data_IF_911246522836
#
_entry.id   IF_911246522836
#
_cell.length_a   1.000
_cell.length_b   1.000
_cell.length_c   1.000
_cell.angle_alpha   90.00
_cell.angle_beta   90.00
_cell.angle_gamma   90.00
#
_symmetry.space_group_name_H-M   'P 1'
#
loop_
_entity.id
_entity.type
_entity.pdbx_description
1 polymer ?
#
# COMPACT_ATOMS: atom_id res chain seq x y z
N UNK A 1 -33.73 31.30 103.73
CA UNK A 1 -33.92 30.42 102.44
C UNK A 1 -34.57 30.86 101.44
N UNK A 2 -33.04 31.17 100.41
CA UNK A 2 -33.75 30.91 99.07
C UNK A 2 -32.38 31.32 98.29
N UNK A 3 -31.34 29.58 98.23
CA UNK A 3 -30.63 30.05 96.90
C UNK A 3 -30.97 29.76 96.04
N UNK A 4 -30.79 30.70 94.48
CA UNK A 4 -31.94 30.18 93.07
C UNK A 4 -30.45 29.77 92.45
N UNK A 5 -31.03 28.12 92.08
CA UNK A 5 -30.44 27.29 91.45
C UNK A 5 -30.09 27.54 89.75
N UNK A 6 -29.14 27.66 89.51
CA UNK A 6 -28.50 28.17 88.04
C UNK A 6 -28.91 26.66 87.32
N UNK A 7 -29.94 27.36 85.84
CA UNK A 7 -30.28 25.69 85.00
C UNK A 7 -28.85 25.99 84.70
N UNK A 8 -28.46 24.57 84.41
CA UNK A 8 -27.39 24.24 83.31
C UNK A 8 -28.57 23.89 81.96
N UNK A 9 -28.21 24.69 81.11
CA UNK A 9 -28.34 24.01 79.63
C UNK A 9 -28.19 22.47 79.22
N UNK A 10 -28.34 21.71 78.51
CA UNK A 10 -28.34 20.66 78.14
C UNK A 10 -26.64 21.20 77.01
N UNK A 11 -25.51 20.45 77.10
CA UNK A 11 -24.07 20.82 75.87
C UNK A 11 -24.82 19.86 74.71
N UNK A 12 -24.96 20.24 73.49
CA UNK A 12 -25.21 19.68 72.49
C UNK A 12 -23.81 18.44 71.83
N UNK A 13 -23.82 17.82 72.28
CA UNK A 13 -23.01 16.89 71.83
C UNK A 13 -22.88 16.83 70.69
N UNK A 14 -21.89 17.72 70.14
CA UNK A 14 -21.54 17.94 68.52
C UNK A 14 -21.16 16.71 67.90
N UNK A 15 -21.42 15.89 67.07
CA UNK A 15 -20.89 15.06 66.56
C UNK A 15 -19.94 14.96 65.80
N UNK A 16 -18.34 14.28 66.57
CA UNK A 16 -16.94 14.32 65.67
C UNK A 16 -17.12 13.90 64.23
N UNK A 17 -16.77 14.57 63.33
CA UNK A 17 -17.07 14.15 61.63
C UNK A 17 -15.69 13.23 61.98
N UNK A 18 -15.55 11.86 61.79
CA UNK A 18 -14.96 11.05 61.48
C UNK A 18 -13.80 11.50 60.57
N UNK A 19 -12.71 11.87 60.79
CA UNK A 19 -11.53 12.51 60.32
C UNK A 19 -10.94 11.22 59.40
N UNK A 20 -11.31 11.48 58.25
CA UNK A 20 -11.12 10.80 56.74
C UNK A 20 -9.08 10.41 57.05
N UNK A 21 -9.03 9.08 56.54
CA UNK A 21 -7.71 8.47 57.12
C UNK A 21 -6.78 9.26 56.17
N UNK A 22 -5.84 9.79 56.57
CA UNK A 22 -4.87 10.36 55.84
C UNK A 22 -4.00 9.62 54.64
N UNK A 23 -4.57 9.64 53.33
CA UNK A 23 -4.03 9.61 52.15
C UNK A 23 -2.32 9.93 52.18
N UNK A 24 -1.85 9.11 51.57
CA UNK A 24 0.18 9.58 51.41
C UNK A 24 -0.19 10.28 50.32
N UNK A 25 0.56 11.43 49.76
CA UNK A 25 0.47 11.97 48.88
C UNK A 25 1.13 11.41 47.67
N UNK A 26 1.81 10.25 47.89
CA UNK A 26 2.16 10.07 46.28
C UNK A 26 1.16 9.23 45.82
N UNK A 27 0.00 8.67 46.49
CA UNK A 27 -1.09 8.25 46.05
C UNK A 27 -2.27 9.37 45.45
N UNK A 28 -2.15 10.27 46.10
CA UNK A 28 -2.90 11.75 45.43
C UNK A 28 -1.86 12.07 44.08
N UNK A 29 -0.87 12.38 44.01
CA UNK A 29 0.25 12.64 42.58
C UNK A 29 -0.51 11.60 41.61
N UNK A 30 -0.25 9.95 42.34
CA UNK A 30 -0.63 9.15 41.07
C UNK A 30 -1.53 9.29 40.73
N UNK A 31 -3.18 9.47 41.42
CA UNK A 31 -4.47 9.83 41.00
C UNK A 31 -4.67 11.02 40.02
N UNK A 32 -4.13 12.18 40.41
CA UNK A 32 -3.79 13.30 40.00
C UNK A 32 -3.32 13.22 38.28
N UNK A 33 -2.03 12.52 38.05
CA UNK A 33 -1.64 12.01 36.85
C UNK A 33 -2.54 11.05 35.85
N UNK A 34 -2.80 9.95 36.79
CA UNK A 34 -3.88 8.91 36.25
C UNK A 34 -5.22 9.93 35.47
N UNK A 35 -5.96 10.51 35.92
CA UNK A 35 -6.46 11.55 35.62
C UNK A 35 -6.91 12.36 34.66
N UNK A 36 -5.69 12.70 34.67
CA UNK A 36 -4.76 13.50 33.40
C UNK A 36 -4.36 13.07 32.23
N UNK A 37 -3.74 12.08 32.40
CA UNK A 37 -3.32 11.06 31.26
C UNK A 37 -4.71 10.26 30.38
N UNK A 38 -5.46 9.80 31.27
CA UNK A 38 -7.29 9.34 30.86
C UNK A 38 -7.66 10.44 29.98
N UNK A 39 -7.44 11.93 30.51
CA UNK A 39 -8.28 13.12 30.11
C UNK A 39 -7.72 13.39 28.77
N UNK A 40 -6.19 13.05 28.57
CA UNK A 40 -5.33 13.31 27.67
C UNK A 40 -5.42 12.67 26.51
N UNK A 41 -5.66 11.28 26.90
CA UNK A 41 -5.62 10.09 25.97
C UNK A 41 -7.02 9.90 25.49
N UNK A 42 -8.04 10.20 26.35
CA UNK A 42 -9.51 10.81 25.86
C UNK A 42 -9.55 11.55 24.16
N UNK A 43 -9.10 12.84 24.87
CA UNK A 43 -9.16 14.23 23.82
C UNK A 43 -7.91 13.53 22.77
N UNK A 44 -6.82 12.96 22.91
CA UNK A 44 -6.23 12.23 21.78
C UNK A 44 -6.95 11.62 20.69
N UNK A 45 -7.70 10.59 21.47
CA UNK A 45 -8.62 9.52 20.54
C UNK A 45 -9.48 10.18 19.64
N UNK A 46 -10.43 10.96 20.62
CA UNK A 46 -11.07 11.66 19.66
C UNK A 46 -10.78 12.50 18.15
N UNK A 47 -9.19 13.43 18.83
CA UNK A 47 -8.92 14.10 17.46
C UNK A 47 -8.68 13.33 16.56
N UNK A 48 -7.64 12.00 17.01
CA UNK A 48 -7.59 11.32 15.56
C UNK A 48 -8.60 10.32 14.87
N UNK A 49 -9.60 9.97 15.75
CA UNK A 49 -10.96 9.56 14.96
C UNK A 49 -11.78 10.63 14.39
N UNK A 50 -11.83 11.48 14.63
CA UNK A 50 -12.15 13.05 13.29
C UNK A 50 -11.53 13.29 12.60
N UNK A 51 -9.73 12.84 12.36
CA UNK A 51 -8.73 13.36 11.34
C UNK A 51 -8.96 11.61 10.76
N UNK A 52 -8.99 10.57 11.19
CA UNK A 52 -9.17 9.56 10.79
C UNK A 52 -10.46 9.54 9.12
N UNK A 53 -11.34 9.93 9.93
CA UNK A 53 -12.94 9.99 9.39
C UNK A 53 -13.00 11.25 8.13
N UNK A 54 -12.57 12.26 8.24
CA UNK A 54 -12.01 13.52 7.34
C UNK A 54 -11.10 12.96 6.10
N UNK A 55 -10.13 11.88 6.06
CA UNK A 55 -9.30 11.37 5.51
C UNK A 55 -9.92 9.82 4.84
N UNK A 56 -10.84 9.60 5.06
CA UNK A 56 -11.60 8.28 4.90
C UNK A 56 -12.45 9.10 3.77
N UNK A 57 -12.99 10.02 3.78
CA UNK A 57 -14.52 10.93 2.70
C UNK A 57 -13.11 11.52 2.02
N UNK A 58 -11.79 12.32 1.96
CA UNK A 58 -10.83 12.92 1.22
C UNK A 58 -10.47 11.64 -0.01
N UNK A 59 -10.06 9.62 0.51
CA UNK A 59 -9.84 9.09 -0.03
C UNK A 59 -10.85 8.52 -0.78
N UNK A 60 -12.29 8.33 -0.38
CA UNK A 60 -12.91 8.19 -1.28
C UNK A 60 -13.35 9.15 -2.79
N UNK A 61 -13.20 10.22 -2.50
CA UNK A 61 -13.44 11.65 -3.23
C UNK A 61 -12.25 11.06 -4.71
N UNK A 62 -11.34 11.27 -3.62
CA UNK A 62 -9.98 10.37 -4.89
C UNK A 62 -10.32 9.45 -5.58
N UNK A 63 -10.33 8.16 -4.87
CA UNK A 63 -10.79 6.82 -5.74
C UNK A 63 -11.82 6.97 -6.80
N UNK A 64 -12.99 8.03 -6.45
CA UNK A 64 -14.02 8.30 -7.67
C UNK A 64 -13.24 9.08 -8.97
N UNK A 65 -12.49 9.61 -8.59
CA UNK A 65 -11.84 10.79 -9.42
C UNK A 65 -11.11 9.74 -10.46
N UNK A 66 -10.27 9.07 -9.80
CA UNK A 66 -9.41 7.97 -10.25
C UNK A 66 -10.49 7.35 -11.56
N UNK A 67 -11.04 6.43 -10.79
CA UNK A 67 -11.93 5.75 -11.56
C UNK A 67 -12.93 6.34 -12.69
N UNK A 68 -13.14 7.31 -12.45
CA UNK A 68 -13.49 8.06 -13.75
C UNK A 68 -12.89 8.46 -15.00
N UNK A 69 -11.51 9.16 -14.69
CA UNK A 69 -9.88 8.96 -15.11
C UNK A 69 -10.08 7.43 -15.90
N UNK A 70 -9.89 6.59 -15.51
CA UNK A 70 -9.69 5.14 -16.15
C UNK A 70 -10.76 4.74 -17.32
N UNK A 71 -11.88 5.09 -16.95
CA UNK A 71 -13.08 4.81 -17.78
C UNK A 71 -13.18 6.31 -18.82
N UNK A 72 -13.05 7.29 -18.94
CA UNK A 72 -12.65 8.06 -19.70
C UNK A 72 -11.35 7.81 -21.19
N UNK A 73 -10.32 7.34 -20.08
CA UNK A 73 -9.31 6.96 -21.25
C UNK A 73 -9.19 5.59 -21.87
N UNK A 74 -10.19 5.07 -21.23
CA UNK A 74 -10.43 4.02 -21.86
C UNK A 74 -11.78 3.91 -23.07
N UNK A 75 -12.79 5.04 -22.91
CA UNK A 75 -13.45 5.49 -23.93
C UNK A 75 -12.90 6.11 -24.79
N UNK A 76 -11.58 6.74 -24.72
CA UNK A 76 -11.20 7.62 -25.41
C UNK A 76 -10.82 7.02 -26.63
N UNK A 77 -9.32 6.20 -25.88
CA UNK A 77 -8.41 4.99 -26.71
C UNK A 77 -9.90 4.35 -27.80
N UNK A 78 -11.00 3.79 -27.48
CA UNK A 78 -11.97 3.27 -28.39
C UNK A 78 -12.89 4.33 -29.37
N UNK A 79 -12.82 5.24 -28.98
CA UNK A 79 -13.58 6.55 -29.94
C UNK A 79 -12.34 7.14 -30.55
N UNK A 80 -10.81 7.31 -30.34
CA UNK A 80 -10.13 7.70 -31.28
C UNK A 80 -10.08 6.21 -32.69
N UNK A 81 -10.08 4.55 -32.02
CA UNK A 81 -10.06 3.80 -32.97
C UNK A 81 -11.38 3.53 -33.92
N UNK A 82 -12.25 3.70 -33.57
CA UNK A 82 -13.60 4.08 -34.17
C UNK A 82 -13.43 4.99 -35.07
N UNK A 83 -13.30 6.27 -35.30
CA UNK A 83 -12.68 7.65 -35.31
C UNK A 83 -12.02 7.27 -36.29
N UNK A 84 -10.65 6.86 -36.71
CA UNK A 84 -9.85 6.72 -37.54
C UNK A 84 -10.64 5.47 -38.39
N UNK A 85 -10.97 4.67 -38.29
CA UNK A 85 -11.73 3.12 -38.87
C UNK A 85 -13.00 4.06 -40.05
N UNK A 86 -13.65 5.24 -39.26
CA UNK A 86 -14.84 5.46 -40.17
C UNK A 86 -13.67 7.00 -41.21
N UNK A 87 -12.89 7.26 -40.97
CA UNK A 87 -12.23 8.62 -41.95
C UNK A 87 -11.56 7.18 -42.72
N UNK A 88 -10.98 5.98 -42.69
CA UNK A 88 -10.35 5.27 -43.53
C UNK A 88 -8.82 5.60 -43.20
N UNK A 89 -8.58 5.92 -41.93
CA UNK A 89 -7.36 5.98 -41.06
C UNK A 89 -7.19 4.94 -40.27
N UNK A 90 -5.62 4.65 -40.34
CA UNK A 90 -4.98 3.87 -38.97
C UNK A 90 -4.53 4.34 -37.70
N UNK A 91 -4.93 3.95 -36.58
CA UNK A 91 -4.82 4.65 -35.04
C UNK A 91 -4.06 4.09 -34.55
N UNK A 92 -2.59 4.02 -34.52
CA UNK A 92 -1.26 3.14 -33.72
C UNK A 92 -1.75 3.93 -32.45
N UNK A 93 -1.90 2.93 -31.55
CA UNK A 93 -1.96 3.61 -29.52
C UNK A 93 -0.58 3.91 -29.39
N UNK A 94 -0.56 4.28 -28.30
CA UNK A 94 0.71 4.84 -27.28
C UNK A 94 1.18 4.12 -26.94
N UNK A 95 3.09 3.57 -27.02
CA UNK A 95 3.53 2.71 -26.69
C UNK A 95 2.87 2.28 -25.16
N UNK A 96 2.85 1.13 -24.39
CA UNK A 96 3.21 1.25 -23.02
C UNK A 96 4.22 1.90 -22.29
N UNK A 97 3.64 2.13 -21.19
CA UNK A 97 5.11 3.02 -20.43
C UNK A 97 5.41 1.77 -19.20
N UNK A 98 4.20 0.53 -18.68
CA UNK A 98 4.42 0.24 -17.48
C UNK A 98 4.90 -1.48 -17.88
N UNK A 99 5.58 -2.24 -17.16
CA UNK A 99 6.04 -3.28 -17.25
C UNK A 99 5.72 -3.99 -15.68
N UNK A 100 4.97 -5.31 -16.01
CA UNK A 100 5.18 -6.14 -14.81
C UNK A 100 6.43 -7.51 -15.27
N UNK A 101 7.39 -7.67 -14.07
CA UNK A 101 8.15 -8.60 -14.72
C UNK A 101 8.41 -9.72 -13.40
N UNK A 102 8.64 -10.71 -13.94
CA UNK A 102 8.18 -11.87 -13.24
C UNK A 102 9.73 -12.51 -13.34
N UNK A 103 10.23 -13.00 -12.75
CA UNK A 103 11.16 -13.96 -12.77
C UNK A 103 10.83 -16.04 -13.21
N UNK A 104 11.66 -15.99 -13.76
CA UNK A 104 10.62 -18.21 -14.00
C UNK A 104 11.80 -18.64 -13.87
N UNK A 105 13.18 -18.75 -13.90
CA UNK A 105 14.19 -19.68 -13.68
C UNK A 105 14.97 -19.04 -12.29
N UNK A 106 15.59 -20.50 -12.37
CA UNK A 106 16.07 -20.00 -10.51
C UNK A 106 17.93 -19.78 -10.73
N UNK A 107 18.20 -19.49 -9.71
CA UNK A 107 19.83 -19.13 -9.04
C UNK A 107 20.72 -19.41 -9.87
N UNK A 108 20.69 -21.40 -10.67
CA UNK A 108 21.94 -21.91 -10.34
C UNK A 108 21.92 -21.92 -12.00
N UNK A 109 23.34 -21.68 -12.59
CA UNK A 109 24.43 -21.63 -13.84
C UNK A 109 23.74 -20.31 -14.57
N UNK A 110 23.56 -19.22 -13.99
CA UNK A 110 23.25 -17.76 -14.58
C UNK A 110 24.50 -17.03 -14.61
N UNK A 111 24.84 -16.51 -15.65
CA UNK A 111 26.15 -15.08 -16.15
C UNK A 111 26.26 -14.34 -15.13
N UNK A 112 27.02 -13.73 -14.92
CA UNK A 112 27.36 -12.56 -13.81
C UNK A 112 26.06 -11.70 -14.46
N UNK A 113 26.45 -11.10 -15.66
CA UNK A 113 25.78 -9.88 -16.22
C UNK A 113 24.19 -10.13 -16.22
N UNK A 114 23.57 -11.41 -16.17
CA UNK A 114 22.23 -11.60 -16.18
C UNK A 114 22.11 -11.31 -14.29
N UNK A 115 22.43 -12.18 -14.02
CA UNK A 115 22.83 -12.05 -12.29
C UNK A 115 22.54 -10.58 -11.73
N UNK A 116 23.17 -9.87 -11.97
CA UNK A 116 23.41 -8.24 -11.71
C UNK A 116 22.19 -7.63 -12.24
N UNK A 117 21.66 -7.72 -13.13
CA UNK A 117 20.40 -7.39 -13.60
C UNK A 117 19.07 -7.59 -12.84
N UNK A 118 19.54 -8.72 -12.53
CA UNK A 118 18.12 -9.60 -12.00
C UNK A 118 18.39 -8.49 -10.33
N UNK A 119 19.44 -8.38 -10.17
CA UNK A 119 19.30 -7.99 -8.61
C UNK A 119 18.89 -6.68 -8.66
N UNK A 120 19.39 -5.88 -9.68
CA UNK A 120 18.85 -4.01 -9.74
C UNK A 120 17.37 -4.45 -9.59
N UNK A 121 16.78 -5.26 -10.73
CA UNK A 121 15.47 -5.51 -10.53
C UNK A 121 14.82 -5.89 -9.21
N UNK A 122 15.78 -5.89 -8.12
CA UNK A 122 14.99 -6.54 -6.81
C UNK A 122 14.72 -8.35 -7.22
N UNK A 123 14.98 -9.01 -8.25
CA UNK A 123 13.87 -10.53 -8.79
C UNK A 123 15.02 -11.37 -8.17
N UNK A 124 15.26 -11.73 -6.54
CA UNK A 124 16.11 -12.44 -5.99
C UNK A 124 15.74 -14.10 -5.97
N UNK A 125 14.42 -14.39 -6.32
CA UNK A 125 13.80 -15.23 -6.29
C UNK A 125 12.91 -15.51 -7.40
N UNK A 126 12.91 -17.21 -7.76
CA UNK A 126 11.73 -17.74 -8.40
C UNK A 126 10.48 -17.44 -7.95
N UNK A 127 9.71 -16.54 -9.05
CA UNK A 127 8.66 -15.78 -9.16
C UNK A 127 7.94 -14.51 -8.28
N UNK A 128 9.29 -14.07 -8.12
CA UNK A 128 9.29 -12.79 -7.80
C UNK A 128 8.79 -12.10 -8.70
N UNK A 129 7.82 -11.00 -8.69
CA UNK A 129 7.44 -10.02 -9.75
C UNK A 129 7.05 -8.05 -9.29
N UNK A 130 8.10 -7.47 -10.16
CA UNK A 130 8.20 -6.31 -10.01
C UNK A 130 7.61 -5.54 -10.76
N UNK A 131 6.65 -4.24 -10.66
CA UNK A 131 7.06 -3.20 -11.65
C UNK A 131 7.94 -2.13 -11.87
N UNK A 132 8.23 -2.11 -13.12
CA UNK A 132 9.34 -1.70 -14.14
C UNK A 132 8.68 -0.60 -14.97
N UNK A 133 9.03 0.73 -14.64
CA UNK A 133 8.67 2.07 -15.97
C UNK A 133 9.72 1.48 -17.21
N UNK A 134 8.29 1.29 -17.88
CA UNK A 134 9.58 1.06 -19.44
C UNK A 134 10.25 2.58 -19.95
N UNK A 135 11.50 2.05 -20.33
CA UNK A 135 12.47 3.55 -20.88
C UNK A 135 13.72 2.32 -21.33
N UNK A 136 14.13 2.96 -22.47
CA UNK A 136 15.59 2.52 -23.81
C UNK A 136 16.09 1.89 -22.94
N UNK A 137 16.62 2.39 -21.31
CA UNK A 137 17.67 1.55 -20.80
C UNK A 137 16.95 0.15 -20.19
N UNK A 138 15.97 0.60 -19.46
CA UNK A 138 15.03 -0.58 -18.75
C UNK A 138 15.00 -1.86 -19.85
N UNK A 139 14.71 -1.59 -20.87
CA UNK A 139 14.36 -2.49 -21.82
C UNK A 139 15.51 -2.93 -22.63
N UNK A 140 16.49 -2.68 -22.59
CA UNK A 140 17.86 -3.34 -22.94
C UNK A 140 18.39 -4.00 -21.97
N UNK A 141 18.10 -3.89 -20.79
CA UNK A 141 18.37 -4.82 -19.62
C UNK A 141 17.21 -5.53 -19.16
N UNK A 142 15.85 -5.82 -19.94
CA UNK A 142 15.30 -6.81 -19.79
C UNK A 142 15.76 -7.57 -20.87
N UNK A 143 15.85 -7.38 -22.09
CA UNK A 143 16.94 -8.12 -23.21
C UNK A 143 17.62 -8.67 -22.75
N UNK A 144 19.04 -8.00 -22.09
CA UNK A 144 19.88 -8.84 -21.36
C UNK A 144 19.88 -10.33 -20.64
N UNK A 145 18.35 -9.83 -19.47
CA UNK A 145 17.60 -11.00 -18.45
C UNK A 145 16.65 -11.20 -19.11
N UNK A 146 16.34 -11.84 -20.45
CA UNK A 146 15.07 -11.88 -20.74
C UNK A 146 15.18 -13.56 -20.85
N UNK A 147 16.34 -14.55 -21.19
CA UNK A 147 15.47 -16.02 -20.59
C UNK A 147 15.46 -16.49 -19.80
N UNK A 148 15.66 -15.82 -18.58
CA UNK A 148 15.21 -15.67 -16.74
C UNK A 148 13.65 -15.59 -16.23
N UNK A 149 13.25 -14.38 -17.11
CA UNK A 149 12.21 -13.44 -16.86
C UNK A 149 11.43 -13.95 -18.00
N UNK A 150 9.71 -13.46 -17.34
CA UNK A 150 8.88 -13.04 -18.33
C UNK A 150 8.19 -11.87 -17.80
N UNK A 151 7.60 -10.88 -19.08
CA UNK A 151 7.38 -10.14 -18.45
C UNK A 151 5.98 -9.44 -19.81
N UNK A 152 5.33 -8.38 -18.98
CA UNK A 152 4.69 -7.81 -20.32
C UNK A 152 3.83 -6.35 -19.61
N UNK A 153 2.96 -5.86 -20.40
CA UNK A 153 2.11 -4.81 -19.90
C UNK A 153 0.74 -5.47 -18.57
N UNK A 154 0.48 -4.58 -17.60
CA UNK A 154 -0.17 -5.39 -16.83
C UNK A 154 -1.12 -4.31 -17.02
N UNK A 155 -2.52 -4.52 -16.84
CA UNK A 155 -3.46 -4.10 -16.65
C UNK A 155 -4.07 -3.94 -15.06
N UNK A 156 -5.06 -2.79 -15.32
CA UNK A 156 -5.45 -1.82 -14.05
C UNK A 156 -5.76 -3.17 -13.23
N UNK A 157 -6.63 -4.29 -13.16
CA UNK A 157 -6.94 -4.95 -12.85
C UNK A 157 -5.88 -6.22 -12.10
N UNK A 158 -5.01 -6.31 -13.47
CA UNK A 158 -4.11 -6.70 -12.27
C UNK A 158 -2.76 -6.20 -11.26
N UNK A 159 -2.80 -4.71 -11.49
CA UNK A 159 -1.95 -4.04 -10.60
C UNK A 159 -2.97 -4.01 -9.36
N UNK A 160 -4.07 -3.67 -9.45
CA UNK A 160 -5.39 -3.66 -8.09
C UNK A 160 -4.99 -5.05 -7.63
N UNK A 161 -5.26 -6.38 -7.96
CA UNK A 161 -5.28 -7.19 -7.37
C UNK A 161 -3.65 -8.05 -7.27
N UNK A 162 -2.90 -7.62 -7.13
CA UNK A 162 -1.46 -7.96 -7.12
C UNK A 162 -0.74 -6.49 -5.86
N UNK A 163 -1.48 -5.46 -6.07
CA UNK A 163 -1.60 -4.71 -4.55
C UNK A 163 -2.09 -5.15 -3.38
N UNK A 164 -3.47 -5.62 -3.47
CA UNK A 164 -4.67 -5.71 -2.87
C UNK A 164 -4.28 -6.89 -2.15
N UNK A 165 -3.88 -8.20 -3.03
CA UNK A 165 -3.49 -9.51 -2.54
C UNK A 165 -2.24 -9.57 -2.00
N UNK A 166 -1.56 -9.75 -2.79
CA UNK A 166 0.00 -10.04 -2.53
C UNK A 166 1.17 -8.62 -2.01
N UNK A 167 0.29 -7.48 -1.31
CA UNK A 167 0.84 -6.36 -2.01
C UNK A 167 1.67 -6.10 -0.16
N UNK A 168 3.12 -6.16 -0.25
CA UNK A 168 3.74 -5.76 0.80
C UNK A 168 4.60 -4.25 1.03
N UNK A 169 4.87 -3.88 1.91
CA UNK A 169 5.80 -2.42 1.72
C UNK A 169 6.77 -2.91 2.82
N UNK A 170 8.36 -1.61 2.04
CA UNK A 170 9.47 -1.80 2.76
C UNK A 170 9.18 -0.62 3.55
N UNK A 171 9.20 -1.05 5.07
CA UNK A 171 8.76 -0.35 6.37
C UNK A 171 10.65 -0.62 7.06
N UNK A 172 11.48 0.51 7.35
CA UNK A 172 12.88 0.38 8.02
C UNK A 172 13.10 -0.99 8.29
N UNK A 173 13.41 -1.44 6.55
CA UNK A 173 13.74 -2.98 5.71
C UNK A 173 13.22 -3.92 6.27
N UNK A 174 11.82 -3.78 7.00
CA UNK A 174 11.29 -4.67 6.81
C UNK A 174 10.06 -4.86 6.05
N UNK A 175 9.63 -6.38 5.73
CA UNK A 175 8.62 -6.19 5.04
C UNK A 175 7.24 -6.59 6.10
N UNK A 176 6.10 -5.85 5.47
CA UNK A 176 5.20 -5.39 6.29
C UNK A 176 4.11 -5.61 5.33
N UNK A 177 3.05 -6.08 5.83
CA UNK A 177 1.28 -6.58 4.67
C UNK A 177 0.87 -4.79 4.67
N UNK A 178 0.61 -4.40 4.11
CA UNK A 178 -0.50 -3.35 3.37
C UNK A 178 -2.13 -3.55 4.00
N UNK A 179 -2.63 -3.90 5.40
CA UNK A 179 -3.44 -3.76 6.27
C UNK A 179 -4.20 -2.75 6.12
N UNK A 180 -3.60 -1.58 6.36
CA UNK A 180 -3.97 -0.11 6.36
C UNK A 180 -3.65 0.87 5.76
N UNK A 181 -4.25 2.03 5.57
CA UNK A 181 -3.91 3.30 4.45
C UNK A 181 -3.10 3.89 5.59
N UNK A 182 -3.45 3.88 6.71
CA UNK A 182 -1.85 4.81 7.33
C UNK A 182 -0.61 4.16 6.96
N UNK A 183 -0.16 2.88 6.74
CA UNK A 183 1.60 2.17 6.48
C UNK A 183 1.58 3.28 5.09
N UNK A 184 0.56 3.20 4.52
CA UNK A 184 1.49 4.16 3.04
C UNK A 184 1.32 5.31 3.36
N UNK A 185 0.67 6.24 4.06
CA UNK A 185 0.37 7.94 4.57
C UNK A 185 1.27 7.74 5.22
N UNK A 186 1.68 6.99 6.66
CA UNK A 186 3.79 7.74 7.24
C UNK A 186 4.41 8.00 6.08
N UNK A 187 4.72 7.02 5.35
CA UNK A 187 5.67 7.18 4.51
C UNK A 187 5.64 7.99 3.24
N UNK A 188 4.80 7.61 2.88
CA UNK A 188 4.59 8.75 0.79
C UNK A 188 3.75 10.01 1.21
N UNK A 189 2.90 10.33 1.97
CA UNK A 189 1.82 11.26 2.44
C UNK A 189 2.81 12.65 2.21
N UNK A 190 3.66 13.28 3.09
CA UNK A 190 4.46 14.64 2.91
C UNK A 190 5.38 14.39 2.27
N UNK A 191 5.64 13.67 1.62
CA UNK A 191 6.86 14.02 0.26
C UNK A 191 6.24 13.69 -1.12
N UNK A 192 5.24 12.53 -1.30
CA UNK A 192 4.40 12.55 -2.73
C UNK A 192 2.99 12.64 -2.98
N UNK A 193 2.43 13.40 -1.97
CA UNK A 193 0.67 13.01 -1.65
C UNK A 193 0.26 12.11 -2.38
N UNK A 194 0.59 10.77 -1.88
CA UNK A 194 0.09 9.36 -1.68
C UNK A 194 -0.81 8.93 -0.56
N UNK A 195 -1.94 9.08 -0.24
CA UNK A 195 -2.24 8.97 1.03
C UNK A 195 -3.07 7.13 0.87
N UNK A 196 -3.56 6.51 0.06
CA UNK A 196 -4.15 5.36 -0.01
C UNK A 196 -4.08 4.26 -1.02
N UNK A 197 -4.23 3.13 -0.52
CA UNK A 197 -3.63 2.16 -1.84
C UNK A 197 -4.13 2.25 -3.02
N UNK A 198 -5.28 3.11 -3.00
CA UNK A 198 -5.97 3.64 -4.63
C UNK A 198 -4.98 4.40 -5.37
N UNK A 199 -4.76 5.64 -4.20
CA UNK A 199 -3.25 6.49 -5.10
C UNK A 199 -2.25 5.80 -5.56
N UNK A 200 -2.16 4.60 -4.19
CA UNK A 200 -0.48 4.04 -4.63
C UNK A 200 -0.52 3.42 -6.18
N UNK A 201 -1.70 2.86 -6.66
CA UNK A 201 -2.18 1.98 -8.18
C UNK A 201 -2.14 2.71 -9.00
N UNK A 202 -2.93 4.14 -8.75
CA UNK A 202 -2.66 5.10 -9.84
C UNK A 202 -1.21 5.08 -10.13
N UNK A 203 -0.69 5.97 -9.12
CA UNK A 203 0.81 5.97 -9.48
C UNK A 203 1.81 4.81 -10.10
N UNK A 204 1.20 3.78 -10.18
CA UNK A 204 1.85 2.95 -10.23
C UNK A 204 1.63 2.40 -11.87
N UNK A 205 0.22 2.90 -12.06
CA UNK A 205 -0.02 2.31 -13.12
C UNK A 205 -0.45 3.35 -14.59
N UNK A 206 -0.36 4.76 -14.12
CA UNK A 206 -0.29 6.00 -14.84
C UNK A 206 1.58 6.29 -15.12
N UNK A 207 2.18 5.44 -14.28
CA UNK A 207 3.95 5.87 -14.32
C UNK A 207 3.97 7.39 -13.95
N UNK A 208 3.51 7.78 -13.02
CA UNK A 208 3.19 8.89 -12.17
C UNK A 208 4.53 9.64 -12.36
N UNK A 209 4.99 10.83 -11.22
CA UNK A 209 6.49 11.46 -11.57
C UNK A 209 7.18 10.64 -10.13
N UNK A 210 6.21 10.43 -9.21
CA UNK A 210 6.92 9.55 -8.44
C UNK A 210 6.33 7.86 -8.28
N UNK A 211 6.64 7.34 -9.39
CA UNK A 211 7.00 5.98 -9.82
C UNK A 211 8.29 5.42 -9.12
N UNK A 212 9.04 6.35 -8.86
CA UNK A 212 10.38 5.01 -8.51
C UNK A 212 10.09 5.06 -7.12
N UNK A 213 9.66 6.03 -6.30
CA UNK A 213 9.24 5.66 -4.81
C UNK A 213 8.49 4.67 -4.30
N UNK A 214 7.35 5.10 -5.25
CA UNK A 214 6.11 4.08 -5.56
C UNK A 214 6.53 2.78 -5.37
N UNK A 215 7.19 2.15 -6.57
CA UNK A 215 7.91 1.11 -6.75
C UNK A 215 8.75 0.46 -5.78
N UNK A 216 10.06 1.36 -5.21
CA UNK A 216 10.68 1.15 -4.66
C UNK A 216 10.12 1.01 -2.90
N UNK A 217 8.97 1.32 -2.84
CA UNK A 217 8.46 1.50 -1.39
C UNK A 217 7.43 -0.39 -1.48
N UNK A 218 7.10 -0.47 -2.49
CA UNK A 218 6.84 -2.35 -2.40
C UNK A 218 8.06 -2.85 -2.48
N UNK A 219 7.78 -4.19 -1.67
CA UNK A 219 8.26 -5.06 -1.71
C UNK A 219 8.43 -5.70 -3.06
N UNK A 220 9.12 -6.56 -3.74
CA UNK A 220 8.62 -7.41 -4.50
C UNK A 220 7.72 -8.73 -4.54
N UNK A 221 6.62 -8.87 -5.04
CA UNK A 221 5.81 -9.58 -5.00
C UNK A 221 6.13 -10.84 -4.88
N UNK A 222 5.84 -11.66 -4.20
CA UNK A 222 5.88 -13.08 -3.88
C UNK A 222 4.93 -13.80 -4.42
N UNK A 223 4.88 -14.39 -5.60
CA UNK A 223 3.65 -15.16 -6.40
C UNK A 223 3.80 -16.59 -6.41
N UNK A 224 2.56 -17.13 -6.67
CA UNK A 224 2.67 -19.09 -6.74
C UNK A 224 3.07 -19.34 -7.80
N UNK A 225 3.18 -20.67 -7.70
CA UNK A 225 3.48 -21.34 -9.55
C UNK A 225 1.81 -20.99 -10.28
N UNK A 226 2.08 -20.78 -11.26
CA UNK A 226 0.69 -20.47 -12.15
C UNK A 226 0.11 -21.86 -12.13
N UNK A 227 -1.25 -21.68 -12.16
CA UNK A 227 -2.35 -22.82 -11.93
C UNK A 227 -2.27 -23.67 -13.81
N UNK A 228 -1.82 -24.66 -13.87
CA UNK A 228 -1.34 -25.69 -15.00
C UNK A 228 -0.44 -25.75 -15.66
N UNK A 229 0.64 -25.03 -14.66
CA UNK A 229 2.38 -25.10 -14.68
C UNK A 229 2.58 -24.08 -15.60
N UNK A 230 3.98 -23.60 -16.09
CA UNK A 230 4.55 -23.67 -17.50
C UNK A 230 4.48 -24.48 -18.67
N UNK A 231 4.71 -23.82 -19.60
CA UNK A 231 4.87 -24.66 -20.99
C UNK A 231 5.80 -25.59 -20.93
N UNK A 232 7.14 -24.22 -21.69
CA UNK A 232 8.27 -24.41 -21.67
C UNK A 232 9.21 -23.27 -21.18
N UNK A 233 9.79 -23.07 -19.81
CA UNK A 233 10.52 -22.06 -19.69
C UNK A 233 11.81 -21.43 -20.39
N UNK A 234 12.46 -22.26 -20.99
CA UNK A 234 13.45 -22.74 -21.87
C UNK A 234 13.36 -21.61 -23.27
N UNK A 235 12.47 -21.78 -23.57
CA UNK A 235 11.95 -21.19 -24.93
C UNK A 235 11.21 -19.95 -24.63
N UNK A 236 11.29 -19.21 -25.97
CA UNK A 236 10.46 -17.95 -25.96
C UNK A 236 9.38 -17.66 -26.13
N UNK A 237 8.54 -17.07 -25.76
CA UNK A 237 6.93 -16.79 -25.63
C UNK A 237 6.26 -16.93 -27.28
N UNK A 238 6.87 -16.11 -28.58
CA UNK A 238 6.77 -16.85 -29.71
C UNK A 238 7.05 -18.02 -30.39
N UNK A 239 7.69 -18.71 -29.64
CA UNK A 239 8.15 -20.21 -30.60
C UNK A 239 7.33 -20.86 -28.95
N UNK A 240 6.15 -20.82 -28.85
CA UNK A 240 5.28 -21.58 -27.54
C UNK A 240 5.80 -21.90 -26.30
N UNK A 241 6.77 -20.97 -25.59
CA UNK A 241 7.62 -21.05 -24.61
C UNK A 241 7.13 -20.42 -23.52
N UNK A 242 7.96 -19.99 -22.17
CA UNK A 242 7.48 -18.73 -21.34
C UNK A 242 8.47 -17.41 -21.17
N UNK A 243 8.96 -17.25 -21.36
CA UNK A 243 10.31 -16.31 -21.29
C UNK A 243 10.36 -15.10 -22.30
N UNK A 244 10.47 -13.48 -22.24
CA UNK A 244 10.39 -12.69 -23.23
C UNK A 244 9.19 -11.95 -23.01
N UNK A 245 8.96 -11.04 -23.77
CA UNK A 245 7.74 -10.29 -24.02
C UNK A 245 6.33 -11.12 -24.51
N UNK A 246 5.18 -10.97 -23.36
CA UNK A 246 4.14 -11.33 -23.54
C UNK A 246 2.96 -10.76 -23.82
N UNK A 247 3.34 -9.20 -23.94
CA UNK A 247 2.61 -8.11 -24.17
C UNK A 247 1.62 -7.76 -22.96
N UNK A 248 0.25 -8.47 -23.41
CA UNK A 248 -1.23 -8.11 -22.53
C UNK A 248 -1.59 -9.86 -22.34
N UNK A 249 -1.22 -10.49 -22.78
CA UNK A 249 -1.17 -11.68 -22.16
C UNK A 249 -0.66 -12.35 -20.86
N UNK A 250 -0.26 -11.35 -20.71
CA UNK A 250 1.03 -11.49 -18.94
C UNK A 250 -0.20 -11.56 -18.40
N UNK A 251 -1.74 -10.83 -18.65
CA UNK A 251 -2.26 -10.92 -17.48
C UNK A 251 -3.45 -12.20 -17.29
N UNK A 252 -3.10 -12.87 -18.71
CA UNK A 252 -3.87 -13.70 -18.27
C UNK A 252 -2.88 -15.26 -17.65
N UNK A 253 -1.55 -14.95 -17.31
CA UNK A 253 -0.58 -15.54 -16.22
C UNK A 253 -0.65 -14.97 -15.00
N UNK A 254 -1.00 -13.51 -14.76
CA UNK A 254 -0.92 -13.01 -13.29
C UNK A 254 -2.32 -13.40 -12.49
N UNK A 255 -3.63 -13.70 -13.18
CA UNK A 255 -5.00 -14.25 -12.73
C UNK A 255 -4.45 -16.19 -12.44
N UNK A 256 -3.17 -16.46 -12.62
CA UNK A 256 -3.27 -17.92 -12.18
C UNK A 256 -2.17 -17.77 -10.92
N UNK A 257 -1.42 -16.55 -11.09
CA UNK A 257 -0.33 -16.20 -10.29
C UNK A 257 -0.82 -15.52 -8.46
N UNK A 258 -1.26 -15.05 -8.88
CA UNK A 258 -2.18 -13.89 -7.90
C UNK A 258 -3.37 -14.70 -7.11
#
# INVERSE_FOLDING_TARGET
MTATAAAKKPEAKGKSAKKLPAVPESKLKFSKKQVSSRASLIKRKLKRAKVIALRKRENLVRAEKYQAEYLRDERREIKLRRLAKKRGQFYVPADAKLAFVIRIRGINKVAPKVRKVLQLFRLRQINNGVFIKLNKATINMLRIAEPYITWGYPNLKSVRELVYKRGFVKHNRQRVPITDNFVIERKLRKAHNIQCVEDLVHEIFTVGPHFKKASNFLWPFKLNTPTGGWRKKANHYVEGGDFGNREDKINKLLRKMV
#
